data_IF_296403682285
#
_entry.id   IF_296403682285
#
_cell.length_a   1.000
_cell.length_b   1.000
_cell.length_c   1.000
_cell.angle_alpha   90.00
_cell.angle_beta   90.00
_cell.angle_gamma   90.00
#
_symmetry.space_group_name_H-M   'P 1'
#
loop_
_entity.id
_entity.type
_entity.pdbx_description
1 polymer ?
#
# COMPACT_ATOMS: atom_id res chain seq x y z
N UNK A 1 -3.30 3.40 28.98
CA UNK A 1 -3.38 4.97 29.08
C UNK A 1 -3.45 5.48 30.63
N UNK A 2 -3.07 4.39 31.44
CA UNK A 2 -2.81 4.20 32.55
C UNK A 2 -1.14 4.48 33.22
N UNK A 3 -0.56 4.50 32.20
CA UNK A 3 0.83 5.37 32.07
C UNK A 3 1.39 6.28 31.20
N UNK A 4 0.27 7.35 31.07
CA UNK A 4 0.78 8.46 30.27
C UNK A 4 1.49 9.23 31.24
N UNK A 5 2.76 9.55 30.47
CA UNK A 5 3.67 10.90 31.22
C UNK A 5 3.53 11.75 31.12
N UNK A 6 3.76 13.09 31.15
CA UNK A 6 3.71 14.58 30.87
C UNK A 6 4.19 14.58 29.40
N UNK A 7 3.70 14.56 28.20
CA UNK A 7 4.77 14.30 26.83
C UNK A 7 4.36 13.08 25.94
N UNK A 8 3.33 12.53 26.17
CA UNK A 8 2.62 11.61 25.96
C UNK A 8 1.71 12.05 24.76
N UNK A 9 1.78 11.76 23.59
CA UNK A 9 0.84 12.25 22.35
C UNK A 9 -0.68 11.88 22.86
N UNK A 10 -0.57 10.88 23.81
CA UNK A 10 -1.99 10.29 24.22
C UNK A 10 -2.67 8.88 23.11
N UNK A 11 -2.64 8.90 22.39
CA UNK A 11 -2.42 7.73 21.64
C UNK A 11 -1.79 7.37 20.68
N UNK A 12 -2.06 6.21 20.46
CA UNK A 12 -1.25 5.48 19.57
C UNK A 12 -1.52 5.10 18.39
N UNK A 13 -1.22 4.64 17.11
CA UNK A 13 -1.73 4.70 15.91
C UNK A 13 -0.35 2.97 15.39
N UNK A 14 -1.36 1.92 14.79
CA UNK A 14 -0.72 0.80 14.35
C UNK A 14 -1.30 0.86 13.29
N UNK A 15 -0.33 0.84 12.46
CA UNK A 15 -0.72 0.46 10.66
C UNK A 15 -0.44 -1.02 10.55
N UNK A 16 -0.98 -1.59 10.08
CA UNK A 16 -1.19 -3.11 9.78
C UNK A 16 -1.41 -3.81 8.34
N UNK A 17 0.05 -4.82 8.10
CA UNK A 17 0.18 -5.02 6.67
C UNK A 17 -0.55 -5.60 6.00
N UNK A 18 -0.86 -5.49 4.90
CA UNK A 18 -2.07 -6.14 4.03
C UNK A 18 -1.47 -6.78 2.86
N UNK A 19 -1.85 -7.52 2.74
CA UNK A 19 -1.41 -8.88 1.50
C UNK A 19 0.08 -8.67 0.87
N UNK A 20 1.31 -8.79 2.10
CA UNK A 20 2.70 -8.33 1.87
C UNK A 20 3.23 -9.77 1.10
N UNK A 21 4.05 -9.73 0.31
CA UNK A 21 4.44 -10.53 0.03
C UNK A 21 5.86 -11.07 1.18
N UNK A 22 6.31 -12.13 1.23
CA UNK A 22 7.00 -12.59 1.93
C UNK A 22 8.53 -13.39 1.59
N UNK A 23 9.31 -13.47 1.85
CA UNK A 23 10.97 -13.99 1.26
C UNK A 23 10.44 -15.38 0.67
N UNK A 24 9.29 -16.44 0.77
CA UNK A 24 9.22 -17.46 0.08
C UNK A 24 7.56 -17.49 -0.81
N UNK A 25 7.36 -16.12 -0.57
CA UNK A 25 6.24 -15.74 -1.85
C UNK A 25 5.00 -16.25 -1.17
N UNK A 26 4.60 -16.36 0.30
CA UNK A 26 3.82 -16.43 0.92
C UNK A 26 3.22 -15.20 1.26
N UNK A 27 1.39 -14.97 1.86
CA UNK A 27 1.39 -13.74 1.67
C UNK A 27 1.05 -13.60 3.50
N UNK A 28 1.88 -12.47 3.98
CA UNK A 28 1.16 -11.71 5.26
C UNK A 28 0.12 -10.77 5.05
N UNK A 29 -0.85 -11.22 6.43
CA UNK A 29 -1.74 -10.23 6.16
C UNK A 29 -2.43 -10.05 7.59
N UNK A 30 -2.15 -9.13 8.37
CA UNK A 30 -2.90 -9.16 9.71
C UNK A 30 -4.29 -8.43 9.10
N UNK A 31 -4.72 -9.03 10.43
CA UNK A 31 -6.57 -8.79 10.71
C UNK A 31 -6.54 -8.58 12.14
N UNK A 32 -7.55 -7.35 12.86
CA UNK A 32 -7.63 -6.56 13.34
C UNK A 32 -8.49 -7.71 14.42
N UNK A 33 -7.93 -7.85 15.69
CA UNK A 33 -9.17 -8.62 16.55
C UNK A 33 -10.11 -8.05 17.37
N UNK A 34 -9.48 -6.65 17.73
CA UNK A 34 -10.42 -5.82 18.94
C UNK A 34 -12.00 -4.73 18.05
N UNK A 35 -12.29 -4.50 18.66
CA UNK A 35 -13.99 -3.86 18.61
C UNK A 35 -13.72 -2.41 18.84
N UNK A 36 -14.72 -1.62 18.44
CA UNK A 36 -14.92 -0.29 19.09
C UNK A 36 -14.87 -0.35 19.87
N UNK A 37 -14.60 0.64 20.99
CA UNK A 37 -15.03 0.85 22.70
C UNK A 37 -14.84 -0.74 23.77
N UNK A 38 -14.23 -1.05 22.90
CA UNK A 38 -13.28 -2.58 23.55
C UNK A 38 -12.33 -2.05 24.62
N UNK A 39 -11.91 -2.08 26.31
CA UNK A 39 -10.99 -1.79 26.83
C UNK A 39 -9.80 -3.01 26.74
N UNK A 40 -8.36 -2.41 26.09
CA UNK A 40 -7.35 -3.38 26.13
C UNK A 40 -6.47 -2.61 27.23
N UNK A 41 -5.53 -3.77 27.84
CA UNK A 41 -4.71 -4.16 28.59
C UNK A 41 -3.03 -3.88 28.06
N UNK A 42 -2.30 -3.28 28.67
CA UNK A 42 -0.88 -3.32 28.28
C UNK A 42 -0.48 -4.99 27.73
N UNK A 43 0.32 -5.15 26.61
CA UNK A 43 0.74 -6.33 26.33
C UNK A 43 -0.28 -7.22 25.81
N UNK A 44 -1.70 -7.22 25.59
CA UNK A 44 -2.64 -7.72 24.66
C UNK A 44 -2.38 -7.65 23.54
N UNK A 45 -2.80 -8.69 22.74
CA UNK A 45 -2.72 -8.65 21.27
C UNK A 45 -3.90 -8.24 20.50
N UNK A 46 -3.66 -7.45 19.66
CA UNK A 46 -4.99 -6.54 18.99
C UNK A 46 -5.07 -6.87 17.93
N UNK A 47 -4.08 -7.73 17.24
CA UNK A 47 -3.89 -8.28 15.70
C UNK A 47 -3.27 -9.10 15.39
N UNK A 48 -4.10 -10.57 14.75
CA UNK A 48 -3.58 -11.56 14.34
C UNK A 48 -2.59 -11.16 12.95
N UNK A 49 -1.40 -12.09 12.77
CA UNK A 49 -0.65 -12.16 11.94
C UNK A 49 -0.90 -13.34 10.91
N UNK A 50 -0.05 -13.99 10.23
CA UNK A 50 -0.06 -15.01 8.97
C UNK A 50 0.25 -15.99 10.02
N UNK A 51 -0.70 -17.23 10.27
CA UNK A 51 -0.28 -18.29 10.36
C UNK A 51 -1.19 -18.13 12.23
N UNK A 52 -2.01 -17.35 12.38
CA UNK A 52 -1.96 -16.80 14.05
C UNK A 52 -3.41 -16.87 14.00
N UNK A 53 -4.19 -17.00 15.33
CA UNK A 53 -5.66 -17.52 15.36
C UNK A 53 -5.96 -16.66 17.20
N UNK A 54 -6.48 -15.24 17.60
CA UNK A 54 -7.10 -15.08 18.82
C UNK A 54 -5.13 -14.90 19.85
N UNK A 55 -4.00 -14.72 18.93
CA UNK A 55 -2.80 -14.50 19.55
C UNK A 55 -2.47 -15.89 19.93
N UNK A 56 -2.68 -17.56 19.29
CA UNK A 56 -2.33 -18.57 19.24
C UNK A 56 -1.32 -18.65 18.13
N UNK A 57 -0.43 -19.96 18.23
CA UNK A 57 -0.16 -20.05 16.40
C UNK A 57 -0.71 -21.27 15.84
N UNK A 58 -1.80 -20.86 14.65
CA UNK A 58 -2.42 -22.01 14.04
C UNK A 58 -1.73 -22.26 12.80
N UNK A 59 -0.50 -23.61 12.51
CA UNK A 59 -0.20 -23.53 11.65
C UNK A 59 -1.01 -24.55 10.53
N UNK A 60 -2.56 -25.36 11.14
CA UNK A 60 -3.21 -26.09 10.31
C UNK A 60 -4.55 -25.99 10.56
N UNK A 61 -5.44 -27.08 10.20
CA UNK A 61 -6.54 -27.04 10.13
C UNK A 61 -7.05 -28.94 11.10
N UNK A 62 -7.64 -28.73 12.20
CA UNK A 62 -8.02 -29.87 12.45
C UNK A 62 -9.42 -30.70 11.55
N UNK A 63 -8.87 -31.81 11.41
CA UNK A 63 -9.51 -32.72 10.52
C UNK A 63 -10.01 -34.30 10.96
N UNK A 64 -10.93 -34.97 10.62
CA UNK A 64 -11.13 -35.76 10.93
C UNK A 64 -10.63 -37.11 10.07
N UNK A 65 -9.80 -37.66 11.45
CA UNK A 65 -8.84 -38.81 10.77
C UNK A 65 -8.96 -41.04 10.92
N UNK A 66 -9.34 -41.44 10.43
CA UNK A 66 -9.97 -42.91 10.14
C UNK A 66 -8.35 -43.49 9.92
N UNK A 67 -8.27 -44.42 11.24
CA UNK A 67 -7.19 -45.37 11.11
C UNK A 67 -7.58 -46.71 10.76
N UNK A 68 -7.91 -46.56 9.08
CA UNK A 68 -7.94 -48.26 8.29
C UNK A 68 -7.30 -48.39 6.98
N UNK A 69 -7.06 -49.50 6.56
CA UNK A 69 -6.71 -49.97 5.26
C UNK A 69 -7.95 -49.45 3.95
N UNK A 70 -7.45 -48.18 3.41
CA UNK A 70 -8.58 -47.73 2.46
C UNK A 70 -8.27 -48.39 0.80
N UNK A 71 -8.45 -49.74 0.14
CA UNK A 71 -8.01 -49.92 -0.85
C UNK A 71 -6.97 -49.90 -1.62
N UNK A 72 -5.53 -50.36 -0.88
CA UNK A 72 -4.27 -49.51 -0.99
C UNK A 72 -4.24 -48.49 -1.03
N UNK A 73 -4.97 -47.38 -1.35
CA UNK A 73 -4.63 -45.96 -1.28
C UNK A 73 -3.72 -45.49 -0.46
N UNK A 74 -3.85 -45.73 0.34
CA UNK A 74 -2.51 -45.68 1.86
C UNK A 74 -2.24 -46.49 1.94
N UNK A 75 -1.16 -46.76 1.23
CA UNK A 75 -0.09 -47.86 1.04
C UNK A 75 1.37 -46.85 1.26
N UNK A 76 1.94 -47.87 2.50
CA UNK A 76 3.11 -46.75 2.75
C UNK A 76 2.94 -45.59 3.59
N UNK A 77 3.07 -44.40 3.40
CA UNK A 77 3.05 -43.51 3.96
C UNK A 77 2.05 -42.03 3.13
N UNK A 78 1.50 -42.89 2.31
CA UNK A 78 -0.15 -42.43 1.29
C UNK A 78 -0.61 -41.79 2.28
N UNK A 79 -1.30 -40.67 1.49
CA UNK A 79 -2.16 -39.89 2.51
C UNK A 79 -3.29 -40.02 1.96
N UNK A 80 -4.40 -40.60 2.00
CA UNK A 80 -6.27 -40.55 1.29
C UNK A 80 -6.30 -38.91 2.42
N UNK A 81 -6.96 -38.36 0.84
CA UNK A 81 -8.21 -37.26 0.98
C UNK A 81 -9.37 -37.08 1.04
N UNK A 82 -10.31 -37.00 1.76
CA UNK A 82 -11.96 -36.68 1.07
C UNK A 82 -11.51 -35.31 0.23
N UNK A 83 -12.51 -35.50 -0.99
CA UNK A 83 -12.55 -34.70 -1.40
C UNK A 83 -13.36 -33.36 -0.72
N UNK A 84 -13.82 -33.35 -0.32
CA UNK A 84 -14.93 -32.24 0.87
C UNK A 84 -13.24 -30.85 1.26
N UNK A 85 -12.25 -31.88 1.43
CA UNK A 85 -11.48 -30.44 2.16
C UNK A 85 -10.74 -30.02 0.36
N UNK A 86 -10.67 -30.29 -0.48
CA UNK A 86 -10.31 -29.93 -1.63
C UNK A 86 -11.83 -28.42 -1.87
N UNK A 87 -12.66 -28.62 -1.87
CA UNK A 87 -13.75 -28.35 -2.13
C UNK A 87 -14.18 -27.23 -1.38
N UNK A 88 -14.37 -26.85 0.20
CA UNK A 88 -13.92 -26.44 0.97
C UNK A 88 -12.92 -25.47 1.56
N UNK A 89 -11.98 -25.75 0.51
CA UNK A 89 -10.50 -24.93 0.45
C UNK A 89 -9.57 -24.83 1.93
N UNK A 90 -9.80 -25.89 2.47
CA UNK A 90 -9.49 -26.35 3.62
C UNK A 90 -7.49 -25.55 3.77
N UNK A 91 -7.11 -26.51 2.83
CA UNK A 91 -5.43 -26.08 2.71
C UNK A 91 -5.18 -25.39 1.03
N UNK A 92 -6.07 -24.29 0.74
CA UNK A 92 -5.97 -23.27 0.07
C UNK A 92 -5.05 -22.76 0.60
N UNK A 93 -3.76 -22.35 -0.07
CA UNK A 93 -2.90 -20.98 0.09
C UNK A 93 -2.82 -19.98 -1.18
N UNK A 94 -2.69 -18.50 -0.41
CA UNK A 94 -2.12 -17.51 -1.18
C UNK A 94 -0.96 -17.39 -1.26
N UNK A 95 -0.13 -17.84 -2.62
CA UNK A 95 1.11 -16.62 -3.36
C UNK A 95 1.38 -15.71 -3.45
N UNK A 96 2.21 -14.88 -3.81
CA UNK A 96 2.17 -13.74 -4.26
C UNK A 96 3.63 -13.79 -5.33
N UNK A 97 3.50 -13.82 -6.38
CA UNK A 97 4.39 -13.93 -7.26
C UNK A 97 5.09 -12.57 -8.08
N UNK A 98 5.99 -12.08 -7.90
CA UNK A 98 6.74 -10.95 -8.38
C UNK A 98 7.24 -11.05 -9.73
N UNK A 99 6.49 -10.70 -11.03
CA UNK A 99 7.14 -9.80 -12.26
C UNK A 99 7.94 -9.34 -12.25
N UNK A 100 9.13 -9.24 -12.57
CA UNK A 100 9.96 -7.87 -13.19
C UNK A 100 10.17 -7.60 -14.29
N UNK A 101 10.23 -6.35 -15.02
CA UNK A 101 10.92 -5.82 -15.93
C UNK A 101 11.15 -4.68 -15.89
N UNK A 102 12.69 -4.87 -16.50
CA UNK A 102 13.44 -3.54 -16.94
C UNK A 102 13.64 -2.91 -18.17
N UNK A 103 13.59 -1.40 -18.47
CA UNK A 103 13.55 -1.06 -19.63
C UNK A 103 14.79 -0.73 -19.30
N UNK A 104 15.84 -0.82 -20.68
CA UNK A 104 17.14 -0.22 -20.74
C UNK A 104 17.83 0.26 -21.91
N UNK A 105 18.53 1.31 -21.23
CA UNK A 105 19.18 2.24 -22.79
C UNK A 105 20.49 1.09 -23.31
N UNK A 106 20.19 0.78 -24.75
CA UNK A 106 20.81 0.14 -25.74
C UNK A 106 21.76 0.83 -26.78
N UNK A 107 22.83 0.37 -26.88
CA UNK A 107 23.45 1.23 -28.13
C UNK A 107 22.65 0.85 -29.22
N UNK A 108 21.84 0.44 -29.71
CA UNK A 108 20.49 0.54 -30.67
C UNK A 108 19.56 1.85 -30.53
N UNK A 109 19.18 2.45 -29.21
CA UNK A 109 18.16 2.95 -28.98
C UNK A 109 17.79 2.18 -27.13
N UNK A 110 17.06 3.04 -26.91
CA UNK A 110 16.31 3.17 -25.49
C UNK A 110 15.02 1.68 -25.75
N UNK A 111 15.26 0.93 -25.27
CA UNK A 111 14.31 -0.08 -24.87
C UNK A 111 12.50 1.02 -24.51
N UNK A 112 11.55 0.33 -24.51
CA UNK A 112 10.02 1.55 -24.20
C UNK A 112 8.95 0.50 -23.57
N UNK A 113 8.61 1.33 -22.76
CA UNK A 113 7.24 0.36 -22.77
C UNK A 113 6.25 1.14 -22.90
N UNK A 114 5.80 -0.21 -23.80
CA UNK A 114 4.24 0.64 -24.76
C UNK A 114 3.15 -0.30 -25.09
N UNK A 115 2.10 0.23 -25.29
CA UNK A 115 0.82 -0.86 -25.72
C UNK A 115 1.44 -1.03 -27.21
N UNK A 116 2.10 -0.77 -27.63
CA UNK A 116 2.16 -0.89 -29.34
C UNK A 116 3.48 -2.07 -29.73
N UNK A 117 3.03 -3.17 -29.71
CA UNK A 117 3.25 -4.58 -30.13
C UNK A 117 3.26 -4.89 -31.09
N UNK A 118 4.57 -4.98 -32.15
CA UNK A 118 4.46 -5.49 -33.35
C UNK A 118 4.02 -7.20 -33.44
N UNK A 119 3.18 -7.91 -34.24
CA UNK A 119 2.76 -9.23 -34.35
C UNK A 119 2.09 -9.34 -33.05
N UNK A 120 1.40 -8.57 -32.33
CA UNK A 120 0.80 -8.98 -31.54
C UNK A 120 -0.91 -8.61 -31.65
N UNK A 121 -1.74 -9.98 -31.15
CA UNK A 121 -3.32 -9.59 -31.53
C UNK A 121 -3.99 -8.79 -30.35
N UNK A 122 -5.32 -7.74 -31.17
CA UNK A 122 -5.80 -7.22 -29.56
C UNK A 122 -6.42 -8.20 -28.51
N UNK A 123 -6.49 -9.52 -28.86
CA UNK A 123 -6.81 -10.16 -27.78
C UNK A 123 -5.72 -10.40 -26.64
N UNK A 124 -4.88 -9.95 -26.82
CA UNK A 124 -3.44 -10.17 -26.15
C UNK A 124 -3.20 -8.61 -25.47
N UNK A 125 -3.54 -7.73 -25.92
CA UNK A 125 -3.57 -6.61 -25.49
C UNK A 125 -4.44 -6.30 -24.61
N UNK A 126 -6.08 -6.56 -24.61
CA UNK A 126 -7.26 -6.72 -24.00
C UNK A 126 -6.99 -6.07 -22.40
N UNK A 127 -6.02 -6.75 -21.29
CA UNK A 127 -5.53 -6.39 -19.95
C UNK A 127 -4.51 -5.09 -20.17
N UNK A 128 -4.24 -4.67 -21.19
CA UNK A 128 -3.05 -4.07 -20.91
C UNK A 128 -3.17 -2.44 -20.71
N UNK A 129 -3.23 -1.59 -19.93
CA UNK A 129 -3.96 -0.09 -20.04
C UNK A 129 -3.04 0.66 -21.05
N UNK A 130 -2.98 2.30 -21.44
CA UNK A 130 -2.07 3.01 -22.22
C UNK A 130 -0.72 3.22 -22.59
N UNK A 131 -0.20 3.05 -21.39
CA UNK A 131 1.00 3.25 -20.77
C UNK A 131 1.87 1.54 -21.20
N UNK A 132 0.99 0.33 -21.48
CA UNK A 132 1.42 -0.92 -21.97
C UNK A 132 1.43 -1.67 -20.84
N UNK A 133 1.01 -1.03 -19.28
CA UNK A 133 0.94 -2.21 -18.00
C UNK A 133 -0.29 -2.43 -18.20
N UNK A 134 -0.28 -4.06 -17.20
CA UNK A 134 -1.58 -4.42 -16.76
C UNK A 134 -2.44 -4.04 -16.29
N UNK A 135 -4.00 -3.71 -16.23
CA UNK A 135 -4.76 -3.14 -14.75
C UNK A 135 -4.56 -4.22 -13.41
N UNK A 136 -4.49 -3.07 -12.77
CA UNK A 136 -4.90 -4.07 -11.04
C UNK A 136 -6.03 -4.41 -10.95
N UNK A 137 -6.20 -6.13 -10.38
CA UNK A 137 -7.29 -6.54 -10.34
C UNK A 137 -7.82 -7.59 -12.14
N UNK A 138 -6.53 -7.31 -12.58
CA UNK A 138 -6.81 -8.41 -14.02
C UNK A 138 -6.59 -9.33 -13.76
N UNK A 139 -7.75 -10.96 -14.17
CA UNK A 139 -7.75 -11.79 -13.99
C UNK A 139 -6.84 -12.45 -15.22
N UNK A 140 -5.19 -13.27 -15.11
CA UNK A 140 -4.39 -13.25 -16.09
C UNK A 140 -3.60 -14.77 -15.98
N UNK A 141 -3.66 -15.28 -17.32
CA UNK A 141 -3.18 -16.91 -18.10
C UNK A 141 -2.21 -16.89 -18.07
N UNK A 142 -1.51 -18.17 -18.60
CA UNK A 142 -0.60 -18.34 -19.00
C UNK A 142 0.23 -18.02 -20.38
N UNK A 143 0.95 -16.81 -20.31
CA UNK A 143 1.31 -16.40 -21.69
C UNK A 143 0.65 -15.32 -21.73
N UNK A 144 -0.57 -14.56 -20.94
CA UNK A 144 -0.49 -13.24 -21.00
C UNK A 144 0.46 -11.96 -20.80
N UNK A 145 0.21 -11.03 -21.37
CA UNK A 145 1.38 -10.26 -21.80
C UNK A 145 1.15 -9.04 -20.43
N UNK A 146 1.56 -8.83 -19.06
CA UNK A 146 1.91 -8.10 -18.44
C UNK A 146 2.38 -6.90 -18.18
N UNK A 147 3.25 -7.20 -18.95
CA UNK A 147 4.00 -5.22 -19.23
C UNK A 147 4.83 -5.54 -21.01
N UNK A 148 3.74 -4.91 -21.86
CA UNK A 148 4.46 -4.31 -23.11
C UNK A 148 5.77 -3.58 -23.19
N UNK A 149 6.99 -4.74 -23.54
CA UNK A 149 8.23 -3.91 -23.86
C UNK A 149 9.11 -4.17 -25.28
N UNK A 150 8.87 -3.20 -25.49
CA UNK A 150 9.70 -3.48 -27.50
C UNK A 150 11.09 -2.90 -26.97
N UNK A 151 12.04 -3.62 -27.83
CA UNK A 151 13.43 -3.39 -27.82
C UNK A 151 13.43 -2.82 -29.65
N UNK A 152 14.50 -1.59 -30.41
CA UNK A 152 15.11 -1.75 -31.23
C UNK A 152 16.00 -2.76 -31.49
N UNK A 153 15.18 -2.78 -32.93
CA UNK A 153 16.89 -3.54 -33.59
C UNK A 153 17.56 -2.68 -34.30
N UNK A 154 18.87 -3.41 -34.52
CA UNK A 154 19.89 -2.83 -35.70
C UNK A 154 19.40 -3.08 -36.92
N UNK A 155 19.65 -2.48 -37.87
CA UNK A 155 19.07 -2.20 -39.21
C UNK A 155 19.91 -4.13 -40.08
N UNK A 156 18.54 -4.99 -39.77
CA UNK A 156 18.86 -6.06 -40.81
C UNK A 156 18.89 -5.71 -42.21
N UNK A 157 19.87 -6.24 -43.20
CA UNK A 157 19.62 -6.36 -44.81
C UNK A 157 18.21 -6.59 -45.08
N UNK A 158 17.44 -5.45 -45.13
CA UNK A 158 15.61 -5.76 -45.55
C UNK A 158 15.82 -6.30 -46.82
N UNK A 159 15.02 -7.16 -47.04
CA UNK A 159 14.94 -7.16 -48.75
C UNK A 159 14.05 -6.44 -49.79
N UNK A 160 13.98 -6.69 -51.14
CA UNK A 160 13.65 -5.40 -51.40
C UNK A 160 12.02 -5.12 -51.59
N UNK A 161 11.25 -6.47 -51.49
CA UNK A 161 10.08 -6.30 -50.92
C UNK A 161 9.44 -6.06 -49.63
N UNK A 162 10.43 -6.00 -48.39
CA UNK A 162 10.38 -4.94 -47.39
C UNK A 162 10.76 -3.53 -47.44
N UNK A 163 11.68 -2.90 -48.06
CA UNK A 163 12.12 -1.74 -48.63
C UNK A 163 10.70 -1.09 -49.41
N UNK A 164 10.39 -1.91 -50.25
CA UNK A 164 9.11 -1.21 -51.02
C UNK A 164 7.74 -0.58 -49.88
N UNK A 165 7.51 -2.05 -49.00
CA UNK A 165 6.76 -1.73 -48.01
C UNK A 165 6.78 -0.35 -47.08
N UNK A 166 8.29 -0.18 -46.86
CA UNK A 166 8.59 0.95 -46.17
C UNK A 166 8.67 2.25 -46.84
N UNK A 167 8.71 2.12 -48.26
CA UNK A 167 7.90 2.95 -49.19
C UNK A 167 7.15 3.75 -48.73
N UNK A 168 6.26 2.52 -49.14
CA UNK A 168 5.36 2.99 -49.27
C UNK A 168 3.87 3.10 -47.85
N UNK A 169 4.50 3.01 -46.78
CA UNK A 169 3.76 3.17 -45.82
C UNK A 169 4.80 3.99 -44.80
N UNK A 170 5.92 4.10 -44.82
CA UNK A 170 6.41 5.73 -44.62
C UNK A 170 7.14 4.56 -43.22
N UNK A 171 8.44 5.37 -42.58
CA UNK A 171 9.03 5.04 -41.63
C UNK A 171 8.58 4.55 -40.51
N UNK A 172 7.28 4.24 -40.66
CA UNK A 172 6.54 4.18 -39.13
C UNK A 172 6.74 2.44 -38.68
N UNK A 173 6.76 1.68 -39.50
CA UNK A 173 7.91 0.08 -39.38
C UNK A 173 8.92 0.66 -38.26
N UNK A 174 8.97 0.51 -37.20
CA UNK A 174 10.04 0.80 -36.43
C UNK A 174 10.83 -0.70 -36.02
N UNK A 175 11.74 -0.99 -36.77
CA UNK A 175 12.31 -2.57 -36.61
C UNK A 175 12.64 -2.73 -35.28
N UNK A 176 11.05 -2.87 -34.71
CA UNK A 176 11.31 -3.48 -33.01
C UNK A 176 10.93 -4.79 -32.97
N UNK A 177 11.68 -5.43 -31.52
CA UNK A 177 11.12 -6.54 -31.25
C UNK A 177 9.86 -6.65 -30.46
N UNK A 178 9.39 -7.31 -29.71
CA UNK A 178 8.82 -7.89 -28.55
C UNK A 178 9.83 -8.35 -27.80
N UNK A 179 9.82 -7.67 -26.79
CA UNK A 179 10.39 -8.31 -25.05
C UNK A 179 9.55 -8.20 -24.32
N UNK A 180 8.34 -7.81 -24.53
CA UNK A 180 7.58 -7.83 -22.94
C UNK A 180 7.55 -8.92 -22.23
N UNK A 181 7.26 -8.55 -20.94
CA UNK A 181 7.24 -9.59 -19.84
C UNK A 181 5.64 -10.35 -19.71
N UNK A 182 5.91 -11.88 -20.10
CA UNK A 182 4.18 -12.87 -20.10
C UNK A 182 4.50 -13.40 -18.80
N UNK A 183 3.29 -14.16 -18.74
CA UNK A 183 2.83 -15.16 -17.18
C UNK A 183 3.95 -16.26 -17.45
N UNK A 184 4.58 -17.03 -16.93
CA UNK A 184 5.32 -17.91 -16.91
C UNK A 184 4.45 -19.67 -16.97
N UNK A 185 4.33 -19.95 -17.75
CA UNK A 185 3.62 -20.82 -18.15
C UNK A 185 3.34 -21.96 -16.40
N UNK A 186 2.05 -22.28 -16.03
CA UNK A 186 1.71 -22.67 -14.82
C UNK A 186 1.65 -21.86 -13.78
N UNK A 187 1.64 -20.59 -14.08
CA UNK A 187 0.98 -18.90 -12.94
C UNK A 187 -0.08 -18.68 -13.72
N UNK A 188 -1.27 -18.76 -12.88
CA UNK A 188 -2.49 -18.15 -13.01
C UNK A 188 -2.76 -17.16 -12.33
N UNK A 189 -2.87 -16.23 -12.46
CA UNK A 189 -3.94 -15.38 -11.03
C UNK A 189 -4.44 -14.12 -11.49
N UNK A 190 -5.17 -13.25 -10.04
CA UNK A 190 -4.97 -12.20 -10.20
C UNK A 190 -4.39 -10.76 -9.71
N UNK A 191 -3.81 -10.05 -10.91
CA UNK A 191 -3.00 -8.62 -10.28
C UNK A 191 -3.22 -7.75 -9.40
N UNK A 192 -2.72 -7.92 -8.19
CA UNK A 192 -2.48 -7.71 -6.60
C UNK A 192 -2.15 -5.93 -6.75
N UNK A 193 -0.71 -5.78 -7.03
CA UNK A 193 0.27 -4.59 -7.50
C UNK A 193 0.75 -4.40 -8.37
N UNK A 194 0.60 -3.45 -8.94
CA UNK A 194 2.16 -2.73 -10.08
C UNK A 194 2.49 -1.64 -9.03
N UNK A 195 3.85 -1.87 -9.17
CA UNK A 195 5.02 -0.90 -8.95
C UNK A 195 6.08 -0.35 -10.18
N UNK A 196 5.72 0.91 -10.63
CA UNK A 196 6.57 1.61 -11.56
C UNK A 196 7.52 2.18 -11.13
N UNK A 197 8.96 2.48 -11.27
CA UNK A 197 10.01 3.06 -10.75
C UNK A 197 10.74 3.74 -11.71
N UNK A 198 10.90 4.95 -11.44
CA UNK A 198 11.30 6.00 -12.88
C UNK A 198 12.77 6.31 -12.25
N UNK A 199 13.66 6.66 -13.16
CA UNK A 199 14.91 7.10 -12.71
C UNK A 199 15.11 8.40 -12.82
N UNK A 200 15.85 8.97 -11.92
CA UNK A 200 15.68 10.74 -12.03
C UNK A 200 15.78 11.33 -13.23
N UNK A 201 15.50 12.00 -13.60
CA UNK A 201 15.61 13.11 -15.02
C UNK A 201 14.61 12.17 -15.80
N UNK A 202 14.19 10.61 -15.80
CA UNK A 202 13.76 10.13 -16.94
C UNK A 202 12.16 11.09 -17.22
N UNK A 203 11.25 11.49 -17.95
CA UNK A 203 10.25 11.96 -17.96
C UNK A 203 8.87 10.73 -17.87
N UNK A 204 8.61 11.50 -16.58
CA UNK A 204 7.47 10.36 -16.18
C UNK A 204 6.15 10.50 -17.47
N UNK A 205 5.62 9.06 -17.43
CA UNK A 205 4.64 8.70 -18.31
C UNK A 205 3.63 8.63 -17.48
N UNK A 206 2.43 9.49 -18.27
CA UNK A 206 0.89 9.89 -17.58
C UNK A 206 0.56 8.57 -16.35
N UNK A 207 0.47 7.23 -16.53
CA UNK A 207 0.46 6.22 -15.67
C UNK A 207 1.11 6.46 -14.11
N UNK A 208 2.65 6.88 -14.46
CA UNK A 208 3.96 7.30 -12.90
C UNK A 208 3.13 8.22 -12.43
N UNK A 209 3.09 9.29 -13.42
CA UNK A 209 2.19 11.00 -12.56
C UNK A 209 0.97 10.23 -11.98
N UNK A 210 0.07 9.84 -12.60
CA UNK A 210 -0.98 9.31 -11.84
C UNK A 210 -0.71 8.30 -10.37
N UNK A 211 0.19 7.33 -10.71
CA UNK A 211 0.28 6.71 -9.46
C UNK A 211 0.63 7.11 -8.23
N UNK A 212 2.08 8.79 -8.83
CA UNK A 212 2.58 8.98 -7.86
C UNK A 212 1.44 10.36 -6.96
N UNK A 213 0.33 10.64 -7.74
CA UNK A 213 -0.34 11.77 -7.13
C UNK A 213 -1.47 10.92 -6.66
N UNK A 214 -2.17 9.69 -6.76
CA UNK A 214 -2.90 8.50 -6.14
C UNK A 214 -1.94 8.33 -4.49
N UNK A 215 -0.44 8.65 -4.47
CA UNK A 215 0.34 8.12 -3.64
C UNK A 215 0.35 9.18 -2.40
N UNK A 216 0.49 10.29 -3.31
CA UNK A 216 0.77 11.10 -2.72
C UNK A 216 -0.59 12.21 -1.80
N UNK A 217 -1.92 11.79 -2.86
CA UNK A 217 -3.01 11.72 -2.08
C UNK A 217 -3.28 10.46 -0.97
N UNK A 218 -3.14 9.85 -1.08
CA UNK A 218 -3.20 8.31 -0.02
C UNK A 218 -2.86 8.96 1.24
N UNK A 219 -1.34 9.44 0.41
CA UNK A 219 -0.46 9.96 2.05
C UNK A 219 -0.90 11.18 2.81
N UNK A 220 -1.53 11.64 2.24
CA UNK A 220 -2.42 13.63 2.52
C UNK A 220 -3.48 13.18 3.37
N UNK A 221 -4.58 12.21 3.15
CA UNK A 221 -5.30 11.48 3.82
C UNK A 221 -5.34 10.99 4.86
N UNK A 222 -3.84 10.35 4.94
CA UNK A 222 -3.54 9.55 6.17
C UNK A 222 -3.07 10.48 7.22
N UNK A 223 -2.64 12.24 6.60
CA UNK A 223 -1.69 12.52 7.46
C UNK A 223 -3.10 13.14 7.81
N UNK A 224 -4.29 13.30 7.41
CA UNK A 224 -5.68 14.37 7.84
C UNK A 224 -6.34 13.68 9.04
N UNK A 225 -6.14 12.54 8.52
CA UNK A 225 -6.63 11.73 9.56
C UNK A 225 -6.20 11.47 11.19
N UNK A 226 -4.88 10.68 11.10
CA UNK A 226 -3.55 11.93 12.05
C UNK A 226 -3.89 13.00 12.69
N UNK A 227 -3.76 13.99 12.30
CA UNK A 227 -4.17 15.30 12.24
C UNK A 227 -5.40 15.00 13.04
N UNK A 228 -6.42 14.91 12.51
CA UNK A 228 -8.09 14.81 13.19
C UNK A 228 -7.99 14.18 14.38
N UNK A 229 -7.50 12.87 14.42
CA UNK A 229 -7.15 11.99 15.84
C UNK A 229 -6.09 12.83 16.78
N UNK A 230 -5.33 13.54 16.71
CA UNK A 230 -4.40 14.24 17.27
C UNK A 230 -5.24 15.36 17.66
N UNK A 231 -5.81 16.79 17.27
CA UNK A 231 -6.75 17.44 17.23
C UNK A 231 -7.88 16.94 18.54
N UNK A 232 -8.77 15.84 17.64
CA UNK A 232 -9.88 15.50 18.85
C UNK A 232 -9.39 15.23 20.51
N UNK A 233 -7.90 14.54 20.39
CA UNK A 233 -7.58 14.19 22.11
C UNK A 233 -6.85 15.09 22.58
N UNK A 234 -6.52 16.05 21.59
CA UNK A 234 -5.69 17.30 22.62
C UNK A 234 -6.95 18.32 23.36
N UNK A 235 -7.71 18.64 21.63
CA UNK A 235 -8.97 19.46 22.03
C UNK A 235 -9.74 18.89 23.92
N UNK A 236 -9.96 17.68 23.74
CA UNK A 236 -10.69 16.94 24.38
C UNK A 236 -10.08 16.99 26.00
N UNK A 237 -8.50 16.96 25.90
CA UNK A 237 -8.10 17.43 27.44
C UNK A 237 -8.37 18.62 27.74
N UNK A 238 -7.72 19.67 26.54
CA UNK A 238 -7.67 20.81 26.74
C UNK A 238 -9.27 21.30 27.54
N UNK A 239 -10.41 20.78 26.66
CA UNK A 239 -11.82 21.21 27.76
C UNK A 239 -11.71 20.49 29.10
N UNK A 240 -11.22 19.56 29.28
CA UNK A 240 -11.30 19.32 30.88
C UNK A 240 -10.24 19.71 31.98
N UNK A 241 -9.18 20.39 31.44
CA UNK A 241 -8.39 21.61 32.03
C UNK A 241 -9.00 22.41 32.64
N UNK A 242 -9.60 23.53 31.07
CA UNK A 242 -9.92 24.48 31.52
C UNK A 242 -11.13 25.07 31.93
N UNK A 243 -12.42 23.58 31.77
CA UNK A 243 -13.83 23.72 32.22
C UNK A 243 -13.66 23.63 33.69
N UNK A 244 -14.85 24.77 34.12
CA UNK A 244 -14.56 25.24 35.60
C UNK A 244 -13.74 26.25 35.91
N UNK A 245 -12.96 26.48 35.81
CA UNK A 245 -11.88 27.22 35.26
C UNK A 245 -12.07 28.91 35.22
N UNK A 246 -11.51 30.20 36.14
CA UNK A 246 -11.71 31.63 35.85
C UNK A 246 -10.79 31.90 34.60
N UNK A 247 -11.12 32.62 33.66
CA UNK A 247 -10.30 32.90 32.31
C UNK A 247 -10.33 34.56 33.09
N UNK A 248 -8.80 35.06 33.17
CA UNK A 248 -8.63 36.58 33.50
C UNK A 248 -9.03 37.65 31.94
N UNK A 249 -8.49 36.44 30.84
CA UNK A 249 -8.43 37.47 29.32
C UNK A 249 -8.65 36.47 28.56
N UNK A 250 -9.46 36.47 27.62
CA UNK A 250 -9.85 35.69 26.43
C UNK A 250 -10.34 36.38 25.28
N UNK A 251 -10.29 35.60 23.55
CA UNK A 251 -10.56 36.38 22.84
C UNK A 251 -11.47 37.34 22.63
N UNK A 252 -11.67 38.10 21.95
CA UNK A 252 -13.04 39.26 21.45
C UNK A 252 -14.33 38.25 21.59
N UNK A 253 -15.34 38.73 22.82
CA UNK A 253 -16.43 37.53 23.33
C UNK A 253 -16.64 37.42 24.49
N UNK A 254 -15.12 37.02 25.14
CA UNK A 254 -15.20 36.42 26.19
C UNK A 254 -14.87 38.02 27.38
N UNK A 255 -15.58 37.96 28.62
CA UNK A 255 -15.66 39.41 29.66
C UNK A 255 -14.51 38.65 30.60
N UNK A 256 -13.37 39.58 30.70
CA UNK A 256 -12.89 39.78 32.22
C UNK A 256 -13.37 38.76 33.57
N UNK A 257 -12.37 37.98 34.11
CA UNK A 257 -12.93 36.93 35.50
C UNK A 257 -14.05 36.49 34.87
N UNK A 258 -14.35 35.81 33.34
CA UNK A 258 -15.51 34.67 33.40
C UNK A 258 -15.14 33.82 34.12
N UNK A 259 -16.00 32.98 34.06
CA UNK A 259 -15.66 31.45 34.75
C UNK A 259 -15.80 30.55 33.05
N UNK A 260 -15.27 29.90 32.85
CA UNK A 260 -14.99 28.71 31.67
C UNK A 260 -16.39 27.61 31.50
N UNK A 261 -17.50 28.25 31.06
CA UNK A 261 -18.73 27.23 31.03
C UNK A 261 -18.50 26.39 29.52
N UNK A 262 -19.42 25.33 29.39
CA UNK A 262 -19.78 24.80 28.31
C UNK A 262 -20.34 25.08 27.34
N UNK A 263 -20.81 25.93 27.42
CA UNK A 263 -21.75 27.12 26.75
C UNK A 263 -20.66 28.35 26.05
N UNK A 264 -19.88 28.86 27.20
CA UNK A 264 -18.87 29.75 26.31
C UNK A 264 -17.93 29.32 25.39
N UNK A 265 -17.53 28.14 25.95
CA UNK A 265 -16.94 27.06 24.54
C UNK A 265 -17.60 26.80 23.75
N UNK A 266 -18.45 26.55 23.31
CA UNK A 266 -19.23 26.27 22.04
C UNK A 266 -19.55 27.60 20.90
N UNK A 267 -19.48 29.01 21.72
CA UNK A 267 -19.09 30.34 21.09
C UNK A 267 -17.75 30.57 20.44
N UNK A 268 -16.88 29.59 21.03
CA UNK A 268 -15.37 30.00 20.26
C UNK A 268 -15.26 28.66 19.70
N UNK A 269 -14.08 28.83 18.30
CA UNK A 269 -13.49 28.29 17.65
C UNK A 269 -12.78 27.42 18.69
N UNK A 270 -12.01 26.36 18.08
CA UNK A 270 -11.36 25.62 18.93
C UNK A 270 -9.94 25.86 18.60
N UNK A 271 -9.52 26.72 17.60
CA UNK A 271 -8.13 27.31 18.19
C UNK A 271 -8.21 28.83 19.06
N UNK A 272 -8.92 28.85 19.26
CA UNK A 272 -9.52 30.31 20.67
C UNK A 272 -9.33 29.96 21.69
N UNK A 273 -9.60 28.98 22.27
CA UNK A 273 -8.83 28.07 23.58
C UNK A 273 -7.83 28.25 23.79
N UNK A 274 -6.91 28.14 23.11
CA UNK A 274 -5.44 28.45 23.32
C UNK A 274 -5.07 29.72 23.55
N UNK A 275 -6.38 31.07 23.17
CA UNK A 275 -6.08 32.12 23.44
C UNK A 275 -6.74 32.88 25.63
N UNK A 276 -7.33 31.71 25.81
CA UNK A 276 -7.95 31.64 27.51
C UNK A 276 -6.62 31.85 28.31
N UNK A 277 -6.76 32.80 28.92
CA UNK A 277 -5.82 32.98 30.17
C UNK A 277 -6.44 32.77 31.01
N UNK A 278 -5.85 32.04 32.00
CA UNK A 278 -6.11 31.08 33.23
C UNK A 278 -5.89 32.19 34.25
N UNK A 279 -6.71 32.22 35.20
CA UNK A 279 -5.90 32.57 36.85
C UNK A 279 -5.36 32.38 37.41
N UNK A 280 -5.34 31.04 37.72
CA UNK A 280 -4.41 30.38 38.09
C UNK A 280 -3.10 30.11 37.36
N UNK A 281 -1.96 30.40 38.30
CA UNK A 281 -0.45 30.12 37.45
C UNK A 281 -0.01 28.61 36.90
N UNK A 282 -0.45 27.65 38.02
CA UNK A 282 -0.36 26.15 37.79
C UNK A 282 -0.91 25.72 36.51
N UNK A 283 -2.29 25.63 36.55
CA UNK A 283 -2.97 25.22 35.53
C UNK A 283 -2.64 26.31 34.19
N UNK A 284 -2.17 27.42 34.06
CA UNK A 284 -1.70 28.02 32.81
C UNK A 284 -0.64 27.65 32.72
N UNK A 285 0.21 27.16 33.07
CA UNK A 285 1.88 26.31 32.97
C UNK A 285 1.27 24.89 32.29
N UNK A 286 0.50 24.38 32.59
CA UNK A 286 0.07 23.16 32.22
C UNK A 286 -0.61 23.25 30.87
N UNK A 287 -1.02 24.38 30.69
CA UNK A 287 -1.91 24.57 29.19
C UNK A 287 -1.05 25.04 28.29
N UNK A 288 -0.54 25.92 29.04
CA UNK A 288 0.97 26.37 27.65
C UNK A 288 2.50 25.16 27.72
N UNK A 289 2.13 24.09 28.39
CA UNK A 289 3.13 22.65 28.39
C UNK A 289 2.22 21.83 27.03
N UNK A 290 1.29 21.80 27.26
CA UNK A 290 0.19 21.19 26.05
C UNK A 290 0.13 21.58 25.17
N UNK A 291 0.27 23.30 24.71
CA UNK A 291 0.00 23.58 23.53
C UNK A 291 1.39 23.51 22.90
N UNK A 292 2.62 23.60 23.77
CA UNK A 292 3.84 23.61 22.98
C UNK A 292 3.91 21.70 22.41
N UNK A 293 3.82 21.69 23.07
CA UNK A 293 3.87 20.07 22.70
C UNK A 293 2.76 19.35 21.19
N UNK A 294 1.66 20.06 21.02
CA UNK A 294 0.48 20.13 20.21
C UNK A 294 1.22 20.17 19.14
N UNK A 295 2.46 21.84 19.03
CA UNK A 295 2.60 22.43 17.95
C UNK A 295 4.26 21.22 17.75
N UNK A 296 4.71 21.06 18.72
CA UNK A 296 5.32 19.85 18.33
C UNK A 296 5.21 18.45 17.52
N UNK A 297 3.81 18.27 17.81
CA UNK A 297 3.61 16.92 17.28
C UNK A 297 2.97 17.21 15.99
N UNK A 298 2.69 18.25 15.74
CA UNK A 298 1.85 18.69 14.38
C UNK A 298 3.18 18.91 13.27
N UNK A 299 4.02 20.00 14.23
CA UNK A 299 5.02 20.06 13.45
C UNK A 299 5.96 18.59 12.26
N UNK A 300 6.03 17.66 13.60
CA UNK A 300 6.44 16.43 13.19
C UNK A 300 5.57 15.86 12.55
N UNK A 301 4.60 15.49 12.61
CA UNK A 301 3.63 15.01 11.64
C UNK A 301 3.61 15.75 10.02
N UNK A 302 4.08 17.22 10.13
CA UNK A 302 4.18 17.38 8.96
C UNK A 302 5.45 17.52 8.54
N UNK A 303 6.38 17.79 9.09
CA UNK A 303 7.74 17.00 8.36
C UNK A 303 8.04 15.72 7.79
N UNK A 304 7.54 14.51 8.89
CA UNK A 304 7.15 13.23 8.32
C UNK A 304 6.52 13.26 6.92
N UNK A 305 5.04 13.89 6.49
CA UNK A 305 4.24 13.68 5.41
C UNK A 305 5.52 14.37 4.62
N UNK A 306 6.02 15.78 4.25
CA UNK A 306 6.65 16.51 3.36
C UNK A 306 8.01 15.18 3.08
N UNK A 307 8.91 14.62 4.05
CA UNK A 307 9.85 13.77 3.70
C UNK A 307 9.18 12.82 3.37
N UNK A 308 7.58 11.88 3.47
CA UNK A 308 7.59 10.97 2.78
C UNK A 308 7.13 11.63 1.01
N UNK A 309 6.50 12.27 0.91
CA UNK A 309 6.11 13.16 -0.22
C UNK A 309 7.46 13.48 -1.24
N UNK A 310 8.42 14.08 -0.49
CA UNK A 310 9.48 14.08 -1.07
C UNK A 310 10.19 12.77 -1.51
N UNK A 311 10.34 11.68 -1.14
CA UNK A 311 10.42 10.21 -1.74
C UNK A 311 10.19 9.77 -2.12
N UNK A 312 8.70 10.11 -2.59
CA UNK A 312 8.00 9.62 -3.91
C UNK A 312 7.96 10.40 -5.33
N UNK A 313 8.42 12.00 -5.07
CA UNK A 313 8.80 12.77 -5.87
C UNK A 313 10.15 12.36 -6.69
N UNK A 314 11.35 11.80 -5.77
CA UNK A 314 12.67 11.84 -6.02
C UNK A 314 13.19 11.01 -6.97
N UNK A 315 12.16 10.09 -7.23
CA UNK A 315 12.66 8.87 -8.35
C UNK A 315 13.48 7.92 -7.31
N UNK A 316 13.69 6.69 -8.44
CA UNK A 316 14.42 5.38 -7.78
C UNK A 316 15.80 5.44 -7.98
N UNK A 317 16.41 4.83 -7.27
CA UNK A 317 17.86 4.63 -7.29
C UNK A 317 17.61 3.13 -8.15
N UNK A 318 17.87 3.15 -9.61
CA UNK A 318 18.16 1.87 -11.13
C UNK A 318 19.03 1.29 -10.72
N UNK A 319 19.40 -0.04 -10.99
CA UNK A 319 20.91 -0.07 -11.67
C UNK A 319 21.21 0.48 -13.03
N UNK A 320 22.48 0.87 -13.10
CA UNK A 320 23.46 1.55 -14.61
C UNK A 320 22.74 0.91 -15.77
N UNK A 321 21.88 2.11 -16.37
CA UNK A 321 21.70 1.53 -17.64
C UNK A 321 20.16 1.63 -17.68
N UNK A 322 19.47 1.08 -16.80
CA UNK A 322 17.83 0.88 -16.71
C UNK A 322 17.22 2.03 -16.51
N UNK A 323 16.38 2.58 -17.40
CA UNK A 323 15.38 3.83 -17.05
C UNK A 323 14.20 4.01 -16.92
N UNK A 324 13.45 2.61 -16.58
CA UNK A 324 12.60 2.10 -15.82
C UNK A 324 12.53 0.75 -15.55
N UNK A 325 11.85 0.77 -14.37
CA UNK A 325 11.76 -0.78 -13.92
C UNK A 325 10.00 -0.68 -13.44
N UNK A 326 9.29 -1.78 -13.88
CA UNK A 326 8.22 -2.00 -13.51
C UNK A 326 8.18 -3.53 -13.18
N UNK A 327 7.47 -3.78 -11.43
CA UNK A 327 7.11 -5.00 -10.77
C UNK A 327 5.43 -5.20 -10.66
N UNK A 328 4.97 -6.00 -11.31
CA UNK A 328 3.61 -6.39 -11.27
C UNK A 328 4.22 -8.12 -10.30
N UNK A 329 2.84 -7.68 -9.40
CA UNK A 329 2.81 -8.99 -8.15
C UNK A 329 1.31 -9.61 -8.53
N UNK A 330 1.07 -10.90 -8.75
CA UNK A 330 0.41 -11.73 -9.06
C UNK A 330 -0.35 -12.21 -8.19
N UNK A 331 -1.21 -12.23 -7.65
CA UNK A 331 -1.51 -13.18 -6.89
C UNK A 331 -1.91 -14.75 -6.72
N UNK A 332 -1.69 -15.84 -6.95
CA UNK A 332 -2.10 -17.15 -7.00
C UNK A 332 -2.70 -18.00 -5.63
N UNK A 333 -4.09 -18.46 -6.14
CA UNK A 333 -4.50 -19.53 -4.86
C UNK A 333 -4.08 -20.46 -5.21
N UNK A 334 -3.13 -21.49 -4.17
CA UNK A 334 -2.53 -22.91 -4.43
C UNK A 334 -3.61 -23.64 -3.93
N UNK A 335 -4.51 -24.13 -4.75
CA UNK A 335 -5.36 -25.46 -4.22
C UNK A 335 -4.52 -26.86 -3.93
N UNK A 336 -5.46 -27.58 -2.70
CA UNK A 336 -4.11 -28.88 -2.94
C UNK A 336 -4.75 -29.88 -3.92
N UNK A 337 -3.77 -30.21 -4.42
CA UNK A 337 -3.85 -31.44 -5.52
C UNK A 337 -2.92 -32.69 -5.01
N UNK A 338 -3.41 -33.70 -5.77
CA UNK A 338 -2.76 -35.24 -5.58
C UNK A 338 -1.07 -34.86 -6.00
N UNK A 339 -0.39 -35.33 -5.38
CA UNK A 339 1.40 -35.12 -5.67
C UNK A 339 2.01 -36.10 -5.46
#
# INVERSE_FOLDING_TARGET
>A
TEDLELGDAGVDIYRMRKFQRSNQNTCINQRPLVKVGEKVTKGQVIADGPSTDMGELALGKNVVVAFMPWNGYNYEDSILISERISQDDVFTSIHIEEFEVAARDTKLGPEEITRDIPNVGEEALRNLDEAGIVYIGADVEPGDILVGKITPKGESPMTPEEKLLRAIFGEKASDVRDTSLRVKPGDFGTVVEVRVFNRHGVEKDERALQIEREEVERLARDRDDELAILDRNIYARLKDMILGKIAVKGPKGVKANSQITEELLETLTRGQWWQLALEDEDDAKIVEALNEQYEIQKRTLDARFEDKVEKVRRGDDLPPGVMKMVKVFVAVKRKLQPG
#
